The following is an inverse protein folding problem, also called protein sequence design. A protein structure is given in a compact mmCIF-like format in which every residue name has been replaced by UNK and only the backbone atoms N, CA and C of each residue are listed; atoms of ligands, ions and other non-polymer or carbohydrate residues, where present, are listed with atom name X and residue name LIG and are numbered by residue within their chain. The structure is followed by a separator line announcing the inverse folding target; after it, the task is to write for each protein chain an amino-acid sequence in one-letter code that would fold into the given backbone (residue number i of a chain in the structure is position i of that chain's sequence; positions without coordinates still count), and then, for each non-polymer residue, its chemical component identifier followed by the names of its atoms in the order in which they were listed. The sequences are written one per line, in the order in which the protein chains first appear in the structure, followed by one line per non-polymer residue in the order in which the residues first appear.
data_IF_545116872356
#
_entry.id   IF_545116872356
#
_cell.length_a   1.000
_cell.length_b   1.000
_cell.length_c   1.000
_cell.angle_alpha   90.00
_cell.angle_beta   90.00
_cell.angle_gamma   90.00
#
_symmetry.space_group_name_H-M   'P 1'
#
loop_
_entity.id
_entity.type
_entity.pdbx_description
1 polymer ?
#
# COMPACT_ATOMS: atom_id res chain seq x y z
N UNK A 1 25.18 -7.48 29.73
CA UNK A 1 25.08 -6.02 28.82
C UNK A 1 24.28 -7.30 27.71
N UNK A 2 23.21 -6.88 27.36
CA UNK A 2 22.06 -7.54 26.67
C UNK A 2 21.86 -6.50 25.47
N UNK A 3 22.68 -6.79 23.86
CA UNK A 3 22.00 -6.09 23.29
C UNK A 3 21.18 -6.76 22.54
N UNK A 4 19.66 -6.59 22.92
CA UNK A 4 18.54 -7.18 21.67
C UNK A 4 18.87 -6.15 20.69
N UNK A 5 19.59 -6.87 19.93
CA UNK A 5 19.65 -6.10 18.22
C UNK A 5 17.67 -6.54 18.03
N UNK A 6 16.88 -5.62 18.09
CA UNK A 6 15.42 -5.13 17.31
C UNK A 6 15.47 -5.98 16.06
N UNK A 7 14.38 -6.97 15.78
CA UNK A 7 14.59 -7.68 14.53
C UNK A 7 14.21 -6.88 13.26
N UNK A 8 14.93 -7.33 12.66
CA UNK A 8 14.43 -5.87 11.50
C UNK A 8 13.07 -5.79 10.79
N UNK A 9 12.87 -5.20 10.80
CA UNK A 9 11.26 -4.58 10.82
C UNK A 9 11.05 -5.51 8.92
N UNK A 10 10.74 -6.41 8.92
CA UNK A 10 10.41 -7.00 7.49
C UNK A 10 9.28 -6.04 7.26
N UNK A 11 8.92 -4.97 6.56
CA UNK A 11 8.25 -4.08 5.53
C UNK A 11 6.69 -5.16 5.39
N UNK A 12 5.77 -4.23 6.39
CA UNK A 12 4.42 -4.81 6.66
C UNK A 12 4.11 -5.00 4.82
N UNK A 13 4.26 -4.18 3.99
CA UNK A 13 3.89 -3.78 2.68
C UNK A 13 3.72 -4.80 2.22
N UNK A 14 2.47 -5.34 1.16
CA UNK A 14 2.85 -6.48 0.30
C UNK A 14 2.27 -5.40 -1.01
N UNK A 15 2.28 -6.06 -2.45
CA UNK A 15 1.45 -5.81 -3.39
C UNK A 15 0.14 -5.94 -3.15
N UNK A 16 -0.98 -5.05 -3.60
CA UNK A 16 -1.91 -5.72 -3.78
C UNK A 16 -2.41 -6.85 -4.55
N UNK A 17 -3.29 -8.13 -4.69
CA UNK A 17 -3.66 -9.28 -5.23
C UNK A 17 -3.71 -8.75 -7.23
N UNK A 18 -4.43 -7.62 -7.42
CA UNK A 18 -4.57 -7.03 -8.75
C UNK A 18 -3.35 -6.93 -9.68
N UNK A 19 -2.16 -6.54 -8.37
CA UNK A 19 -1.22 -5.94 -9.20
C UNK A 19 0.03 -7.54 -10.30
N UNK A 20 -0.27 -7.76 -9.18
CA UNK A 20 0.12 -9.29 -9.71
C UNK A 20 -0.78 -9.78 -10.74
N UNK A 21 -1.59 -9.91 -11.13
CA UNK A 21 -2.46 -10.37 -12.74
C UNK A 21 -1.99 -9.24 -14.10
N UNK A 22 -2.17 -8.11 -13.52
CA UNK A 22 -2.07 -7.14 -14.91
C UNK A 22 -0.31 -6.85 -15.12
N UNK A 23 0.59 -6.96 -14.55
CA UNK A 23 2.00 -6.61 -14.69
C UNK A 23 2.82 -7.97 -15.25
N UNK A 24 3.81 -7.99 -15.53
CA UNK A 24 4.98 -8.94 -16.56
C UNK A 24 5.83 -9.31 -14.88
N UNK A 25 6.27 -10.37 -14.80
CA UNK A 25 6.73 -11.08 -13.84
C UNK A 25 8.11 -9.98 -13.18
N UNK A 26 8.79 -9.31 -14.75
CA UNK A 26 9.58 -8.30 -14.37
C UNK A 26 9.13 -7.16 -13.28
N UNK A 27 7.85 -6.71 -14.13
CA UNK A 27 7.52 -5.12 -12.94
C UNK A 27 6.89 -5.76 -12.26
N UNK A 28 6.44 -6.78 -11.67
CA UNK A 28 6.30 -7.35 -10.55
C UNK A 28 7.15 -7.49 -9.33
N UNK A 29 8.02 -7.92 -10.07
CA UNK A 29 9.27 -8.24 -8.63
C UNK A 29 9.99 -6.72 -8.76
N UNK A 30 10.16 -5.78 -9.99
CA UNK A 30 10.47 -4.58 -9.29
C UNK A 30 9.35 -3.86 -8.17
N UNK A 31 8.12 -3.98 -8.66
CA UNK A 31 7.06 -3.16 -7.57
C UNK A 31 7.22 -4.16 -6.14
N UNK A 32 7.18 -5.33 -6.08
CA UNK A 32 7.15 -5.97 -5.07
C UNK A 32 8.64 -5.31 -3.98
N UNK A 33 9.70 -5.55 -4.39
CA UNK A 33 11.15 -4.96 -4.17
C UNK A 33 10.90 -3.67 -3.46
N UNK A 34 10.13 -2.51 -4.42
CA UNK A 34 9.97 -0.93 -3.95
C UNK A 34 9.12 -1.30 -2.82
N UNK A 35 8.01 -1.93 -2.32
CA UNK A 35 7.36 -1.81 -1.18
C UNK A 35 8.06 -2.43 0.19
N UNK A 36 8.99 -2.73 -0.14
CA UNK A 36 10.12 -4.05 0.50
C UNK A 36 11.29 -3.64 1.30
N UNK A 37 12.20 -3.14 0.07
CA UNK A 37 13.88 -2.53 0.22
C UNK A 37 13.76 -1.04 1.30
N UNK A 38 14.44 -1.29 2.16
CA UNK A 38 14.54 0.19 3.25
C UNK A 38 15.31 1.19 2.31
N UNK A 39 15.87 1.02 1.35
CA UNK A 39 16.96 1.89 0.35
C UNK A 39 15.46 2.70 -0.54
N UNK A 40 14.17 2.15 -0.56
CA UNK A 40 13.11 2.91 -1.10
C UNK A 40 12.05 2.99 -0.69
N UNK A 41 12.06 2.98 0.69
CA UNK A 41 11.03 3.77 1.67
C UNK A 41 11.00 5.05 2.69
N UNK A 42 10.37 5.69 2.54
CA UNK A 42 10.39 6.70 3.26
C UNK A 42 10.36 7.02 4.35
N UNK A 43 10.79 7.89 5.28
CA UNK A 43 10.54 7.90 6.88
C UNK A 43 10.04 7.31 7.23
N UNK A 44 8.45 7.15 6.91
CA UNK A 44 7.57 6.72 7.54
C UNK A 44 7.14 4.93 6.97
N UNK A 45 8.22 4.29 6.70
CA UNK A 45 8.15 3.21 5.69
C UNK A 45 6.96 2.81 4.86
N UNK A 46 6.97 3.80 4.22
CA UNK A 46 5.93 3.79 2.81
C UNK A 46 7.22 3.60 1.68
N UNK A 47 6.59 2.86 0.35
CA UNK A 47 7.04 3.30 -0.72
C UNK A 47 7.25 4.63 -0.86
N UNK A 48 8.79 5.14 -1.61
CA UNK A 48 9.26 6.52 -1.35
C UNK A 48 8.63 6.65 -2.67
N UNK A 49 8.58 8.12 -2.83
CA UNK A 49 8.56 9.12 -4.06
C UNK A 49 10.10 8.63 -4.75
N UNK A 50 10.41 8.44 -5.90
CA UNK A 50 11.89 8.17 -6.82
C UNK A 50 11.55 9.39 -7.43
N UNK A 51 13.27 9.74 -7.54
CA UNK A 51 13.43 10.69 -8.66
C UNK A 51 13.87 9.35 -9.90
N UNK A 52 13.30 9.78 -11.09
CA UNK A 52 13.74 8.49 -12.07
C UNK A 52 15.35 8.23 -12.54
N UNK A 53 16.10 8.74 -12.17
CA UNK A 53 17.61 8.92 -12.11
C UNK A 53 17.98 9.42 -10.40
N UNK A 54 19.21 8.17 -10.47
CA UNK A 54 20.03 8.75 -8.93
C UNK A 54 20.21 10.50 -8.74
N UNK A 55 19.74 10.63 -7.61
CA UNK A 55 20.41 12.01 -7.24
C UNK A 55 21.33 12.12 -5.99
N UNK A 56 20.98 11.97 -4.87
CA UNK A 56 21.66 12.00 -3.62
C UNK A 56 21.06 11.07 -2.88
N UNK A 57 20.15 10.47 -3.39
CA UNK A 57 19.01 8.58 -3.20
C UNK A 57 18.99 8.11 -4.08
N UNK A 58 19.09 6.84 -4.09
CA UNK A 58 18.46 5.37 -5.15
C UNK A 58 17.18 5.84 -5.96
N UNK A 59 17.56 6.39 -7.41
CA UNK A 59 16.06 6.17 -8.34
C UNK A 59 15.73 5.40 -8.55
N UNK A 60 14.49 5.19 -9.10
CA UNK A 60 13.74 4.36 -9.85
C UNK A 60 14.55 3.48 -10.86
N UNK A 61 15.78 3.91 -11.54
CA UNK A 61 16.72 3.19 -12.55
C UNK A 61 17.33 2.23 -11.82
N UNK A 62 17.80 2.78 -10.51
CA UNK A 62 19.03 1.71 -9.93
C UNK A 62 18.25 0.73 -8.82
N UNK A 63 16.84 0.99 -8.81
CA UNK A 63 15.80 -0.01 -8.08
C UNK A 63 15.46 -1.11 -9.26
N UNK A 64 15.14 -0.63 -10.23
CA UNK A 64 15.33 -2.07 -11.31
C UNK A 64 16.28 -2.18 -12.02
N UNK A 65 17.62 -1.86 -11.86
CA UNK A 65 18.88 -2.67 -11.85
C UNK A 65 19.28 -3.18 -10.62
N UNK A 66 18.82 -3.12 -9.35
CA UNK A 66 19.01 -3.77 -8.26
C UNK A 66 18.02 -5.59 -8.44
N UNK A 67 16.71 -5.57 -9.15
CA UNK A 67 16.22 -6.14 -9.18
C UNK A 67 16.45 -7.48 -10.45
N UNK A 68 16.20 -6.05 -11.63
CA UNK A 68 16.51 -7.06 -12.94
C UNK A 68 17.27 -6.28 -13.92
N UNK A 69 18.85 -6.35 -13.53
CA UNK A 69 19.74 -5.70 -14.73
C UNK A 69 19.66 -6.07 -15.93
N UNK A 70 19.11 -7.21 -16.27
CA UNK A 70 18.93 -7.50 -17.73
C UNK A 70 17.32 -6.30 -18.24
N UNK A 71 16.95 -6.10 -18.14
CA UNK A 71 15.84 -5.31 -18.24
C UNK A 71 16.02 -3.97 -18.21
N UNK A 72 14.86 -3.30 -19.52
CA UNK A 72 15.57 -1.37 -19.41
C UNK A 72 14.58 -1.17 -18.68
N UNK A 73 15.26 0.01 -18.02
CA UNK A 73 14.02 0.59 -16.98
C UNK A 73 13.06 1.56 -17.46
N UNK A 74 13.28 1.46 -18.74
CA UNK A 74 12.31 2.30 -19.40
C UNK A 74 11.11 1.26 -19.58
N UNK A 75 10.98 0.35 -20.05
CA UNK A 75 10.02 -0.93 -20.52
C UNK A 75 8.94 -0.67 -19.16
N UNK A 76 9.77 -1.08 -17.99
CA UNK A 76 9.42 -1.23 -16.54
C UNK A 76 8.76 0.09 -16.03
N UNK A 77 8.88 0.77 -16.54
CA UNK A 77 8.50 2.13 -15.89
C UNK A 77 6.98 2.26 -16.79
N UNK A 78 7.26 2.42 -18.47
CA UNK A 78 6.02 2.35 -19.37
C UNK A 78 5.19 1.45 -18.92
N UNK A 79 5.52 0.20 -18.35
CA UNK A 79 4.40 -0.95 -18.16
C UNK A 79 3.94 -0.41 -16.76
N UNK A 80 4.31 0.26 -15.84
CA UNK A 80 3.84 0.53 -14.29
C UNK A 80 2.83 1.47 -14.80
N UNK A 81 2.94 2.79 -15.61
CA UNK A 81 2.50 4.19 -15.92
C UNK A 81 1.34 3.83 -16.59
N UNK A 82 1.44 2.76 -17.52
CA UNK A 82 0.32 2.20 -18.83
C UNK A 82 -0.60 1.39 -18.13
N UNK A 83 -0.36 1.06 -16.52
CA UNK A 83 -1.30 0.09 -15.69
C UNK A 83 -2.00 0.15 -14.58
N UNK A 84 -1.22 1.74 -14.61
CA UNK A 84 -2.10 2.57 -14.05
C UNK A 84 -1.79 1.88 -12.03
N UNK A 85 -0.31 1.77 -12.21
CA UNK A 85 0.12 1.04 -11.08
C UNK A 85 1.38 1.81 -9.93
N UNK A 86 1.65 2.79 -11.04
CA UNK A 86 2.77 4.00 -10.62
C UNK A 86 1.81 5.46 -11.55
N UNK A 87 2.59 6.28 -11.08
CA UNK A 87 2.05 7.63 -11.70
C UNK A 87 3.54 8.53 -11.45
N UNK A 88 3.35 9.12 -12.73
CA UNK A 88 4.87 9.97 -12.81
C UNK A 88 4.36 11.50 -12.56
N UNK A 89 5.34 12.34 -11.75
CA UNK A 89 5.05 13.59 -11.04
C UNK A 89 5.70 14.76 -11.74
N UNK A 90 5.92 15.83 -12.11
CA UNK A 90 6.69 16.43 -12.75
C UNK A 90 7.49 16.25 -13.55
N UNK A 91 7.54 15.19 -14.47
CA UNK A 91 8.51 14.43 -15.30
C UNK A 91 9.44 13.97 -14.97
N UNK A 92 9.99 13.81 -13.67
CA UNK A 92 11.41 13.58 -13.18
C UNK A 92 11.07 12.86 -11.80
N UNK A 93 9.86 12.54 -11.28
CA UNK A 93 9.18 11.62 -9.99
C UNK A 93 8.40 10.50 -10.53
N UNK A 94 8.96 9.48 -10.03
CA UNK A 94 7.77 8.27 -9.89
C UNK A 94 6.94 7.96 -8.53
N UNK A 95 5.99 7.74 -8.00
CA UNK A 95 5.33 7.47 -7.15
C UNK A 95 4.72 5.88 -7.70
N UNK A 96 4.68 5.00 -6.86
CA UNK A 96 3.79 3.76 -6.53
C UNK A 96 2.72 4.17 -5.94
N UNK A 97 1.08 3.66 -7.22
CA UNK A 97 -0.12 4.11 -6.53
C UNK A 97 -0.69 3.82 -5.09
N UNK A 98 -1.51 4.66 -4.43
CA UNK A 98 -2.12 3.90 -2.89
C UNK A 98 -2.43 2.65 -3.21
N UNK A 99 -3.47 2.47 -4.23
CA UNK A 99 -4.37 1.48 -4.61
C UNK A 99 -3.46 -0.07 -5.06
N UNK A 100 -2.12 0.03 -5.39
CA UNK A 100 -0.93 -1.00 -5.36
C UNK A 100 -0.50 -1.48 -4.47
N UNK A 101 -0.50 -1.21 -3.28
CA UNK A 101 -0.25 -1.74 -2.28
C UNK A 101 -0.69 -2.07 -0.75
N UNK A 102 -0.50 -2.84 -0.33
CA UNK A 102 -1.00 -3.02 1.08
C UNK A 102 -0.65 -3.48 2.42
N UNK A 103 -0.89 -3.18 3.41
CA UNK A 103 -0.25 -3.09 4.63
C UNK A 103 -0.71 -4.26 5.11
N UNK A 104 0.10 -5.68 5.00
CA UNK A 104 -0.27 -7.09 5.28
C UNK A 104 0.25 -7.00 7.28
N UNK A 105 -0.85 -5.87 8.07
CA UNK A 105 -0.97 -6.17 9.09
C UNK A 105 -1.55 -7.40 9.95
N UNK A 106 -1.31 -8.47 10.37
CA UNK A 106 -2.10 -9.04 10.68
C UNK A 106 -3.00 -8.63 11.91
N UNK A 107 -4.25 -8.70 11.47
CA UNK A 107 -4.99 -7.76 12.39
C UNK A 107 -6.71 -7.24 12.14
N UNK A 108 -6.14 -7.07 10.67
CA UNK A 108 -7.57 -5.88 9.70
C UNK A 108 -8.56 -7.05 9.73
N UNK A 109 -8.46 -8.63 10.20
CA UNK A 109 -10.17 -9.74 9.88
C UNK A 109 -10.88 -9.55 11.39
N UNK A 110 -10.61 -8.14 12.14
CA UNK A 110 -11.46 -7.60 12.90
C UNK A 110 -12.94 -6.87 12.55
N UNK A 111 -13.53 -7.55 11.58
CA UNK A 111 -14.57 -6.89 10.86
C UNK A 111 -15.43 -6.65 12.08
N UNK A 112 -15.37 -5.32 12.43
CA UNK A 112 -16.25 -4.53 13.44
C UNK A 112 -17.29 -5.04 13.69
N UNK A 113 -17.23 -5.86 14.84
CA UNK A 113 -18.34 -6.39 15.20
C UNK A 113 -19.39 -4.95 15.40
N UNK A 114 -20.21 -4.59 14.46
CA UNK A 114 -21.40 -3.76 14.16
C UNK A 114 -22.32 -4.79 14.89
N UNK A 115 -22.48 -5.14 16.24
CA UNK A 115 -22.98 -5.50 16.54
C UNK A 115 -24.58 -4.63 16.50
N UNK A 116 -25.34 -5.47 14.99
CA UNK A 116 -26.53 -4.64 14.61
C UNK A 116 -27.60 -5.13 15.85
N UNK A 117 -27.99 -3.99 16.55
CA UNK A 117 -28.64 -3.57 17.52
C UNK A 117 -29.88 -4.34 17.32
N UNK A 118 -30.13 -5.76 17.71
CA UNK A 118 -31.88 -6.14 17.66
C UNK A 118 -32.58 -4.93 18.77
N UNK A 119 -33.27 -4.25 17.32
CA UNK A 119 -34.27 -3.68 18.15
C UNK A 119 -35.14 -4.60 18.55
N UNK A 120 -35.30 -4.15 20.33
CA UNK A 120 -36.29 -5.40 21.28
C UNK A 120 -37.19 -5.09 20.66
N UNK A 121 -38.41 -5.73 20.37
CA UNK A 121 -40.03 -5.64 20.15
C UNK A 121 -40.33 -5.53 21.67
N UNK A 122 -41.13 -4.10 22.08
CA UNK A 122 -41.22 -4.38 22.87
C UNK A 122 -41.16 -2.84 24.00
N UNK A 123 -41.29 -1.43 22.94
CA UNK A 123 -41.43 -0.39 23.56
C UNK A 123 -42.81 0.24 23.25
N UNK A 124 -43.51 -0.10 23.64
CA UNK A 124 -45.23 -0.07 24.20
C UNK A 124 -45.67 1.74 23.79
N UNK A 125 -46.35 1.86 22.65
CA UNK A 125 -47.13 3.01 22.25
C UNK A 125 -47.50 3.96 23.49
N UNK A 126 -46.98 5.17 24.23
CA UNK A 126 -47.31 5.45 25.07
C UNK A 126 -48.68 6.24 24.73
N UNK A 127 -49.77 5.82 25.27
CA UNK A 127 -51.11 5.88 25.73
C UNK A 127 -51.34 7.59 26.20
N UNK A 128 -51.32 8.77 25.26
CA UNK A 128 -51.40 10.04 25.44
C UNK A 128 -52.65 10.31 25.97
N UNK A 129 -53.10 9.90 27.07
CA UNK A 129 -54.17 10.24 27.92
C UNK A 129 -54.46 11.60 27.64
N UNK A 130 -55.18 12.58 27.32
CA UNK A 130 -55.37 13.75 27.10
C UNK A 130 -56.71 13.99 27.83
N UNK A 131 -56.63 14.22 29.12
CA UNK A 131 -58.00 15.09 29.68
C UNK A 131 -57.98 16.48 29.29
N UNK A 132 -58.78 17.05 28.67
CA UNK A 132 -59.48 18.05 28.86
C UNK A 132 -60.95 18.13 29.12
N UNK A 133 -61.26 19.33 30.04
CA UNK A 133 -62.63 19.93 30.64
C UNK A 133 -63.83 19.49 29.83
#
# INVERSE_FOLDING_TARGET
MSMSSQAGSASGWDLAESVGIILSPAAYEVARYWVRAADFLDENGHPAMLAMRAQSEPGFYQLVEAVHPAVPSCDVLDELLRKGVAEQLESHYVLLRRSAYVHNAPGFDASPDVRRRKRRPGESAGRRKSDNA
#
